data_IF_511803050133
#
_entry.id   IF_511803050133
#
_cell.length_a   1.000
_cell.length_b   1.000
_cell.length_c   1.000
_cell.angle_alpha   90.00
_cell.angle_beta   90.00
_cell.angle_gamma   90.00
#
_symmetry.space_group_name_H-M   'P 1'
#
loop_
_entity.id
_entity.type
_entity.pdbx_description
1 polymer ?
#
# COMPACT_ATOMS: atom_id res chain seq x y z
N UNK A 1 11.30 -7.63 -6.01
CA UNK A 1 11.27 -6.39 -6.15
C UNK A 1 12.09 -5.97 -7.12
N UNK A 2 13.47 -6.64 -6.75
CA UNK A 2 14.78 -6.46 -7.79
C UNK A 2 14.51 -6.23 -8.82
N UNK A 3 13.82 -6.69 -9.70
CA UNK A 3 13.69 -7.22 -10.80
C UNK A 3 12.72 -6.25 -11.53
N UNK A 4 11.79 -5.69 -10.69
CA UNK A 4 11.38 -4.31 -11.03
C UNK A 4 11.65 -3.13 -11.44
N UNK A 5 12.62 -3.34 -10.04
CA UNK A 5 13.49 -1.68 -9.89
C UNK A 5 14.20 -1.56 -11.17
N UNK A 6 14.80 -2.79 -11.50
CA UNK A 6 16.22 -2.82 -12.73
C UNK A 6 15.02 -2.10 -13.96
N UNK A 7 13.66 -2.40 -14.20
CA UNK A 7 13.18 -2.25 -15.47
C UNK A 7 11.95 -1.29 -15.75
N UNK A 8 11.60 -0.87 -14.28
CA UNK A 8 10.13 0.37 -14.14
C UNK A 8 10.79 1.53 -13.45
N UNK A 9 10.12 2.84 -14.54
CA UNK A 9 10.23 4.02 -13.30
C UNK A 9 9.61 3.89 -12.63
N UNK A 10 8.05 3.70 -12.66
CA UNK A 10 7.23 3.77 -11.25
C UNK A 10 6.90 2.61 -10.95
N UNK A 11 5.88 2.28 -9.86
CA UNK A 11 5.33 1.36 -9.60
C UNK A 11 3.78 1.45 -8.98
N UNK A 12 3.05 0.62 -9.29
CA UNK A 12 1.55 0.49 -8.89
C UNK A 12 1.53 -0.91 -8.21
N UNK A 13 0.81 -0.18 -6.94
CA UNK A 13 0.47 -1.61 -5.74
C UNK A 13 -1.19 -1.33 -6.06
N UNK A 14 -1.30 -2.55 -5.72
CA UNK A 14 -2.68 -2.84 -5.90
C UNK A 14 -3.32 -4.31 -4.79
N UNK A 15 -4.40 -3.83 -4.32
CA UNK A 15 -5.12 -4.86 -3.09
C UNK A 15 -6.71 -4.92 -3.90
N UNK A 16 -7.13 -6.30 -3.68
CA UNK A 16 -8.13 -6.55 -3.96
C UNK A 16 -9.00 -5.86 -4.76
N UNK A 17 -8.14 -5.86 -6.08
CA UNK A 17 -8.58 -4.93 -7.39
C UNK A 17 -8.73 -3.60 -7.84
N UNK A 18 -8.00 -3.04 -6.43
CA UNK A 18 -8.12 -1.68 -6.58
C UNK A 18 -6.67 -1.52 -6.34
N UNK A 19 -6.15 0.23 -7.43
CA UNK A 19 -4.80 0.53 -7.18
C UNK A 19 -5.34 1.80 -5.18
N UNK A 20 -3.76 1.07 -4.97
CA UNK A 20 -3.63 1.91 -3.60
C UNK A 20 -2.66 3.16 -3.30
N UNK A 21 -1.44 3.02 -3.98
CA UNK A 21 -0.48 3.45 -4.60
C UNK A 21 0.32 3.92 -5.51
N UNK A 22 0.96 4.51 -6.20
CA UNK A 22 1.45 4.72 -7.61
C UNK A 22 2.51 6.10 -7.30
N UNK A 23 3.61 5.62 -7.18
CA UNK A 23 4.67 6.64 -7.26
C UNK A 23 6.20 6.03 -7.76
N UNK A 24 7.18 6.57 -8.11
CA UNK A 24 8.68 6.31 -8.86
C UNK A 24 8.92 5.03 -7.33
N UNK A 25 10.04 4.23 -8.36
CA UNK A 25 10.21 2.77 -7.23
C UNK A 25 11.05 3.63 -6.11
N UNK A 26 11.82 4.52 -5.82
CA UNK A 26 12.67 4.81 -4.90
C UNK A 26 11.42 5.16 -3.83
N UNK A 27 10.70 6.40 -4.20
CA UNK A 27 9.56 6.61 -3.30
C UNK A 27 9.13 5.79 -2.85
N UNK A 28 8.50 4.47 -3.22
CA UNK A 28 7.80 3.22 -2.61
C UNK A 28 8.61 2.61 -1.73
N UNK A 29 9.84 2.60 -2.20
CA UNK A 29 10.88 1.89 -1.33
C UNK A 29 10.78 2.54 0.05
N UNK A 30 11.38 3.61 -0.02
CA UNK A 30 12.29 4.56 0.76
C UNK A 30 10.77 4.91 1.48
N UNK A 31 9.84 5.50 1.27
CA UNK A 31 8.94 5.73 2.11
C UNK A 31 7.51 4.92 1.51
N UNK A 32 6.83 4.20 1.39
CA UNK A 32 5.48 3.66 1.20
C UNK A 32 4.57 4.29 2.08
N UNK A 33 3.84 5.01 1.52
CA UNK A 33 2.43 5.55 1.89
C UNK A 33 0.93 4.84 2.61
N UNK A 34 1.07 3.89 1.55
CA UNK A 34 -0.38 2.96 1.96
C UNK A 34 -0.05 1.86 3.30
N UNK A 35 -0.70 1.89 4.28
CA UNK A 35 -0.33 0.78 5.15
C UNK A 35 -0.45 -0.57 4.59
N UNK A 36 -0.88 -0.88 3.50
CA UNK A 36 -1.17 -2.29 3.11
C UNK A 36 0.71 -2.09 2.53
N UNK A 37 1.09 -0.94 1.57
CA UNK A 37 2.44 -1.37 0.67
C UNK A 37 3.50 -1.09 1.46
N UNK A 38 3.24 -0.40 2.89
CA UNK A 38 4.06 -0.52 4.22
C UNK A 38 4.75 -2.13 4.49
N UNK A 39 3.36 -2.43 4.62
CA UNK A 39 3.25 -3.79 5.40
C UNK A 39 3.76 -4.70 4.01
N UNK A 40 3.61 -4.79 3.00
CA UNK A 40 3.88 -5.83 2.13
C UNK A 40 5.47 -5.91 1.81
N UNK A 41 6.22 -4.10 1.52
CA UNK A 41 8.00 -4.57 2.03
C UNK A 41 8.37 -4.86 3.00
N UNK A 42 7.78 -4.17 4.20
CA UNK A 42 8.55 -5.17 5.42
C UNK A 42 8.43 -6.61 5.64
N UNK A 43 6.81 -7.61 5.11
CA UNK A 43 6.94 -9.05 4.82
C UNK A 43 8.06 -9.44 3.83
N UNK A 44 8.55 -8.93 2.81
CA UNK A 44 9.41 -9.44 1.58
C UNK A 44 11.66 -9.23 2.52
N UNK A 45 11.60 -10.62 2.74
CA UNK A 45 12.99 -10.96 2.82
C UNK A 45 13.43 -10.57 1.19
N UNK A 46 14.36 -9.07 1.40
CA UNK A 46 15.14 -8.33 0.30
C UNK A 46 16.49 -7.89 0.47
N UNK A 47 17.02 -7.81 -0.23
CA UNK A 47 18.93 -7.31 -0.39
C UNK A 47 18.96 -5.91 -0.01
N UNK A 48 17.42 -5.37 -0.79
CA UNK A 48 17.70 -3.49 -0.66
C UNK A 48 17.43 -3.29 0.80
N UNK A 49 18.53 -2.32 0.98
CA UNK A 49 19.04 -1.85 2.67
C UNK A 49 18.06 -1.07 2.92
N UNK A 50 17.16 -0.18 2.77
CA UNK A 50 15.74 0.45 2.33
C UNK A 50 14.67 -0.49 3.51
N UNK A 51 14.25 -1.33 2.73
CA UNK A 51 13.63 -2.78 3.62
C UNK A 51 14.14 -3.28 4.32
N UNK A 52 15.09 -3.90 4.62
CA UNK A 52 16.41 -4.56 5.41
C UNK A 52 16.21 -3.82 6.76
N UNK A 53 16.34 -2.44 6.49
CA UNK A 53 16.33 -1.46 7.91
C UNK A 53 15.06 -1.31 8.63
N UNK A 54 13.82 -1.88 8.30
CA UNK A 54 12.59 -1.55 8.85
C UNK A 54 11.92 -2.93 9.55
N UNK A 55 13.34 -4.19 9.60
CA UNK A 55 12.46 -5.00 10.12
C UNK A 55 11.27 -5.92 9.48
N UNK A 56 10.73 -7.08 10.22
CA UNK A 56 9.92 -8.06 9.54
C UNK A 56 8.65 -8.08 10.52
N UNK A 57 8.17 -7.59 9.38
CA UNK A 57 6.03 -7.76 10.19
C UNK A 57 5.52 -8.05 9.46
N UNK A 58 4.95 -9.16 9.97
CA UNK A 58 3.52 -9.88 8.59
C UNK A 58 2.02 -8.81 8.58
N UNK A 59 1.54 -8.87 7.80
CA UNK A 59 0.26 -8.16 7.61
C UNK A 59 -0.92 -9.09 8.33
N UNK A 60 -1.26 -9.08 9.16
CA UNK A 60 -2.26 -10.29 10.02
C UNK A 60 -3.70 -10.30 9.15
N UNK A 61 -4.22 -11.49 9.21
CA UNK A 61 -5.41 -11.63 8.77
C UNK A 61 -4.88 -12.62 7.06
N UNK A 62 -6.57 -12.60 6.62
CA UNK A 62 -6.50 -13.12 5.03
C UNK A 62 -6.65 -12.27 4.07
N UNK A 63 -6.67 -12.11 2.97
CA UNK A 63 -6.72 -11.38 1.88
C UNK A 63 -8.85 -11.57 1.81
N UNK A 64 -9.20 -10.48 1.63
CA UNK A 64 -10.78 -10.22 1.43
C UNK A 64 -10.82 -11.48 0.53
N UNK A 65 -12.55 -11.81 0.46
CA UNK A 65 -13.29 -12.75 -0.32
C UNK A 65 -13.43 -11.39 -1.46
N UNK A 66 -12.95 -11.95 -2.84
CA UNK A 66 -13.48 -10.37 -3.97
C UNK A 66 -14.71 -10.66 -4.67
N UNK A 67 -15.93 -12.01 -4.36
CA UNK A 67 -17.33 -11.99 -4.57
C UNK A 67 -17.49 -11.27 -3.70
N UNK A 68 -17.45 -10.85 -2.46
CA UNK A 68 -18.02 -9.99 -1.53
C UNK A 68 -16.76 -9.27 -0.51
N UNK A 69 -16.37 -8.05 -1.32
CA UNK A 69 -15.24 -7.23 -0.90
C UNK A 69 -15.75 -6.54 0.24
N UNK A 70 -15.11 -5.78 1.49
CA UNK A 70 -15.83 -5.30 2.32
C UNK A 70 -16.03 -3.85 1.94
N UNK A 71 -16.93 -3.23 2.15
CA UNK A 71 -17.10 -1.76 2.20
C UNK A 71 -16.33 -0.93 2.48
N UNK A 72 -16.22 0.44 2.17
CA UNK A 72 -15.15 1.64 1.96
C UNK A 72 -13.65 0.94 1.51
N UNK A 73 -13.13 1.20 2.30
CA UNK A 73 -11.38 1.11 2.27
C UNK A 73 -11.22 -0.36 2.12
N UNK A 74 -10.74 -1.58 0.91
CA UNK A 74 -11.18 -3.08 1.42
C UNK A 74 -9.65 -3.25 2.08
N UNK A 75 -8.50 -2.82 2.84
CA UNK A 75 -7.90 -2.87 3.34
C UNK A 75 -7.72 -2.68 4.75
N UNK A 76 -9.43 -2.10 5.38
CA UNK A 76 -9.34 -1.12 6.00
C UNK A 76 -9.28 -2.87 7.46
N UNK A 77 -10.04 -4.13 7.32
CA UNK A 77 -10.24 -5.13 7.95
C UNK A 77 -8.61 -5.83 9.11
N UNK A 78 -7.93 -5.33 7.79
CA UNK A 78 -6.57 -5.63 8.20
C UNK A 78 -5.25 -4.45 8.32
N UNK A 79 -5.66 -3.01 8.51
CA UNK A 79 -5.26 -2.21 8.46
C UNK A 79 -4.96 -1.38 10.30
N UNK A 80 -3.56 -1.79 10.55
CA UNK A 80 -3.59 -0.73 12.07
C UNK A 80 -4.02 0.66 12.08
N UNK A 81 -3.68 1.38 11.07
CA UNK A 81 -4.46 2.61 11.11
C UNK A 81 -5.73 2.90 10.35
N UNK A 82 -6.60 1.93 10.73
CA UNK A 82 -7.90 2.26 10.27
C UNK A 82 -8.84 3.48 11.19
N UNK A 83 -9.35 4.26 10.15
CA UNK A 83 -10.94 5.36 10.84
C UNK A 83 -11.78 4.71 10.45
N UNK A 84 -12.48 5.21 11.77
CA UNK A 84 -14.25 4.94 11.40
C UNK A 84 -14.85 5.05 9.56
N UNK A 85 -14.02 5.94 9.07
CA UNK A 85 -14.73 6.66 7.95
C UNK A 85 -14.26 5.77 6.72
N UNK A 86 -12.84 4.59 7.22
CA UNK A 86 -12.58 3.74 6.07
C UNK A 86 -13.54 2.44 6.09
N UNK A 87 -14.54 2.16 7.05
CA UNK A 87 -15.52 1.07 6.74
C UNK A 87 -17.13 1.44 5.91
N UNK A 88 -16.96 2.98 5.91
CA UNK A 88 -18.10 3.23 4.79
C UNK A 88 -17.79 3.96 3.31
N UNK A 89 -16.75 4.83 3.11
CA UNK A 89 -16.66 4.97 2.22
C UNK A 89 -15.10 4.51 1.73
N UNK A 90 -15.18 4.47 0.01
CA UNK A 90 -13.88 3.97 -0.52
C UNK A 90 -12.91 5.75 -0.44
N UNK A 91 -11.25 5.28 -0.48
CA UNK A 91 -10.80 6.26 -0.35
C UNK A 91 -10.04 6.55 -2.13
N UNK A 92 -10.47 7.59 -2.63
CA UNK A 92 -9.98 8.17 -3.90
C UNK A 92 -8.61 8.02 -3.94
N UNK A 93 -8.25 7.90 -4.97
CA UNK A 93 -6.65 7.96 -5.13
C UNK A 93 -6.52 9.30 -5.98
N UNK A 94 -5.96 9.84 -4.72
CA UNK A 94 -5.37 11.58 -4.67
C UNK A 94 -4.22 11.88 -5.28
N UNK A 95 -3.66 12.54 -5.50
CA UNK A 95 -1.68 13.44 -5.62
C UNK A 95 -1.65 13.11 -4.53
N UNK A 96 -0.36 13.20 -3.70
CA UNK A 96 -0.15 13.85 -2.09
C UNK A 96 1.33 14.90 -2.64
N UNK A 97 2.02 14.00 -3.52
CA UNK A 97 3.30 14.72 -3.95
C UNK A 97 3.17 14.59 -5.69
N UNK A 98 3.50 15.44 -6.23
CA UNK A 98 3.79 15.31 -8.06
C UNK A 98 4.27 13.92 -8.28
N UNK A 99 3.68 13.23 -9.14
CA UNK A 99 3.71 11.84 -9.52
C UNK A 99 3.32 11.02 -8.89
N UNK A 100 3.36 10.92 -7.20
CA UNK A 100 2.88 9.86 -6.76
C UNK A 100 1.15 10.06 -5.82
N UNK A 101 0.65 9.04 -5.90
CA UNK A 101 -0.77 9.05 -5.80
C UNK A 101 -0.99 8.05 -4.96
N UNK A 102 -1.88 8.50 -3.47
CA UNK A 102 -2.34 7.33 -2.65
C UNK A 102 -3.93 7.34 -2.48
N UNK A 103 -4.68 5.88 -1.99
CA UNK A 103 -6.02 5.95 -2.23
C UNK A 103 -5.53 5.64 -0.15
N UNK A 104 -5.80 6.38 0.58
CA UNK A 104 -6.11 6.64 1.69
C UNK A 104 -6.36 7.46 2.30
N UNK A 105 -7.27 7.36 3.51
CA UNK A 105 -8.12 8.53 3.95
C UNK A 105 -6.74 9.36 5.08
N UNK A 106 -5.92 8.57 5.23
CA UNK A 106 -4.29 9.13 6.35
C UNK A 106 -4.07 10.42 5.43
N UNK A 107 -4.18 10.80 4.45
CA UNK A 107 -3.55 11.80 3.01
C UNK A 107 -4.77 12.46 2.91
N UNK A 108 -5.75 12.48 3.23
CA UNK A 108 -7.05 12.94 3.03
C UNK A 108 -7.71 12.48 1.69
N UNK A 109 -7.81 11.19 0.97
CA UNK A 109 -8.32 10.50 -0.01
C UNK A 109 -9.59 10.01 0.73
#
# INVERSE_FOLDING_TARGET
>A
IATVRQIATRMIIMYAGKIVEIALIEDILKNPLHPYTKGLFNSVLTPEPEIKKRGITTIPGAPPNLIDPPKGCRFHPRCSYRKPICEKEEPKLIEVEPGRKVACFLYGG
#
